data_IF_100623459372
#
_entry.id   IF_100623459372
#
_cell.length_a   1.000
_cell.length_b   1.000
_cell.length_c   1.000
_cell.angle_alpha   90.00
_cell.angle_beta   90.00
_cell.angle_gamma   90.00
#
_symmetry.space_group_name_H-M   'P 1'
#
loop_
_entity.id
_entity.type
_entity.pdbx_description
1 polymer ?
#
# COMPACT_ATOMS: atom_id res chain seq x y z
N UNK A 1 -3.79 11.67 16.86
CA UNK A 1 -3.30 12.72 16.57
C UNK A 1 -1.68 12.61 16.77
N UNK A 2 -1.39 11.92 17.55
CA UNK A 2 0.83 11.79 17.84
C UNK A 2 0.71 10.99 16.88
N UNK A 3 0.42 9.89 16.41
CA UNK A 3 0.87 8.78 15.68
C UNK A 3 0.46 9.48 13.86
N UNK A 4 -0.52 10.02 13.83
CA UNK A 4 -0.91 10.58 12.42
C UNK A 4 0.42 11.96 12.63
N UNK A 5 0.76 12.77 13.19
CA UNK A 5 1.83 13.19 13.39
C UNK A 5 3.33 12.98 12.72
N UNK A 6 3.65 11.63 13.26
CA UNK A 6 4.56 10.80 12.90
C UNK A 6 4.48 10.00 11.37
N UNK A 7 3.75 9.79 11.28
CA UNK A 7 3.48 9.13 10.14
C UNK A 7 3.10 10.40 8.25
N UNK A 8 3.23 11.48 8.81
CA UNK A 8 3.14 12.73 8.22
C UNK A 8 4.54 12.83 7.72
N UNK A 9 5.33 12.99 9.03
CA UNK A 9 6.74 13.15 9.28
C UNK A 9 7.49 12.21 8.54
N UNK A 10 7.56 11.11 8.67
CA UNK A 10 7.97 9.60 8.35
C UNK A 10 7.67 9.56 6.70
N UNK A 11 6.49 10.10 6.34
CA UNK A 11 5.97 9.62 4.53
C UNK A 11 6.68 10.77 3.57
N UNK A 12 7.34 12.25 4.81
CA UNK A 12 7.56 12.99 3.83
C UNK A 12 8.70 12.87 3.09
N UNK A 13 9.67 11.91 3.35
CA UNK A 13 11.01 11.65 2.79
C UNK A 13 10.55 10.68 2.13
N UNK A 14 9.53 9.70 1.31
CA UNK A 14 9.15 8.51 1.03
C UNK A 14 9.00 8.67 -0.16
N UNK A 15 9.15 9.95 -1.34
CA UNK A 15 8.16 10.70 -2.19
C UNK A 15 8.67 9.70 -3.23
N UNK A 16 9.65 8.67 -3.87
CA UNK A 16 9.99 7.59 -4.58
C UNK A 16 8.95 6.11 -4.29
N UNK A 17 9.01 5.99 -2.63
CA UNK A 17 8.90 4.36 -2.06
C UNK A 17 7.53 4.45 -1.78
N UNK A 18 6.98 5.32 -1.36
CA UNK A 18 5.24 4.87 -0.91
C UNK A 18 4.43 5.19 -2.03
N UNK A 19 2.98 4.37 -1.77
CA UNK A 19 2.14 4.82 -2.96
C UNK A 19 1.28 5.22 -2.80
N UNK A 20 0.86 5.90 -3.65
CA UNK A 20 -0.21 7.24 -3.96
C UNK A 20 -1.15 7.04 -2.19
N UNK A 21 -1.97 5.64 -1.98
CA UNK A 21 -2.92 5.58 -1.50
C UNK A 21 -2.54 5.61 0.00
N UNK A 22 -1.43 5.62 -0.22
CA UNK A 22 -0.97 5.36 1.69
C UNK A 22 -0.53 7.06 1.66
N UNK A 23 -0.13 8.09 1.32
CA UNK A 23 0.18 9.50 1.35
C UNK A 23 -1.33 10.49 2.32
N UNK A 24 -0.31 10.97 3.08
CA UNK A 24 -1.53 11.43 3.71
C UNK A 24 -2.30 12.78 3.54
N UNK A 25 -1.70 13.16 2.19
CA UNK A 25 -2.97 13.85 1.33
C UNK A 25 -3.86 13.41 0.94
N UNK A 26 -3.68 12.15 -0.01
CA UNK A 26 -4.59 10.91 -0.17
C UNK A 26 -5.72 11.04 0.82
N UNK A 27 -5.41 10.34 1.61
CA UNK A 27 -6.06 9.82 2.88
C UNK A 27 -6.97 11.02 3.59
N UNK A 28 -6.54 12.36 3.73
CA UNK A 28 -7.24 13.50 4.22
C UNK A 28 -8.00 14.17 3.03
N UNK A 29 -8.02 13.35 1.94
CA UNK A 29 -8.97 13.85 0.85
C UNK A 29 -9.89 12.81 0.71
N UNK A 30 -9.70 11.67 0.90
CA UNK A 30 -10.63 10.45 0.82
C UNK A 30 -11.26 10.34 2.47
N UNK A 31 -10.70 10.16 3.43
CA UNK A 31 -11.07 9.74 4.73
C UNK A 31 -11.44 11.18 4.97
N UNK A 32 -12.91 10.70 6.59
CA UNK A 32 -13.03 11.68 7.06
C UNK A 32 -12.59 12.48 7.82
N UNK A 33 -12.19 14.06 8.12
CA UNK A 33 -11.49 14.27 9.53
C UNK A 33 -11.63 13.91 10.81
N UNK A 34 -10.35 13.69 11.42
CA UNK A 34 -10.36 12.41 12.73
C UNK A 34 -10.54 10.94 12.58
N UNK A 35 -10.54 10.33 11.31
CA UNK A 35 -11.04 9.15 11.49
C UNK A 35 -10.39 8.22 10.81
N UNK A 36 -8.78 8.73 10.60
CA UNK A 36 -7.78 8.11 10.17
C UNK A 36 -6.61 8.47 10.96
N UNK A 37 -5.89 7.12 11.37
CA UNK A 37 -4.61 7.29 11.99
C UNK A 37 -3.89 6.36 11.31
N UNK A 38 -2.65 6.05 11.45
CA UNK A 38 -1.67 4.92 11.65
C UNK A 38 -1.11 4.30 13.11
N UNK A 39 -0.86 3.22 12.82
CA UNK A 39 -0.40 2.15 13.45
C UNK A 39 1.52 2.11 13.10
N UNK A 40 2.69 2.68 13.92
CA UNK A 40 4.00 2.63 13.63
C UNK A 40 4.45 1.37 14.27
N UNK A 41 5.78 0.83 13.64
CA UNK A 41 6.45 -0.39 14.24
C UNK A 41 7.73 0.61 13.90
N UNK A 42 8.62 0.34 15.08
CA UNK A 42 9.82 0.83 15.31
C UNK A 42 10.94 -0.31 15.54
N UNK A 43 11.80 0.01 14.78
CA UNK A 43 13.59 -0.53 15.24
C UNK A 43 13.90 -0.30 16.37
N UNK A 44 14.43 -1.12 17.01
CA UNK A 44 15.69 -0.86 18.35
C UNK A 44 16.68 1.15 18.25
N UNK A 45 16.40 1.61 17.35
CA UNK A 45 16.73 2.14 17.16
C UNK A 45 15.82 3.96 16.98
N UNK A 46 14.54 3.60 17.68
CA UNK A 46 13.33 4.30 17.37
C UNK A 46 12.89 5.05 15.81
N UNK A 47 13.51 4.42 14.98
CA UNK A 47 13.31 4.76 14.00
C UNK A 47 12.12 3.45 13.25
N UNK A 48 11.10 3.88 12.07
CA UNK A 48 9.96 3.56 11.94
C UNK A 48 10.13 2.62 10.78
N UNK A 49 10.33 1.27 11.23
CA UNK A 49 10.31 0.48 9.99
C UNK A 49 9.20 -0.53 9.06
N UNK A 50 7.76 0.01 9.83
CA UNK A 50 6.61 -0.64 8.74
C UNK A 50 5.73 0.86 9.67
N UNK A 51 4.46 0.94 9.12
CA UNK A 51 3.16 1.67 9.02
C UNK A 51 2.33 1.06 8.46
N UNK A 52 0.92 1.22 8.89
CA UNK A 52 -0.15 0.86 8.52
C UNK A 52 -1.00 1.88 9.10
N UNK A 53 -1.19 2.96 7.78
CA UNK A 53 -2.92 4.06 7.71
C UNK A 53 -3.98 2.70 8.27
N UNK A 54 -4.94 3.33 9.22
CA UNK A 54 -6.06 3.08 9.32
C UNK A 54 -7.16 3.77 9.43
N UNK A 55 -8.32 3.16 8.48
CA UNK A 55 -9.67 4.88 8.84
C UNK A 55 -11.39 3.64 9.42
N UNK A 56 -11.68 4.28 10.26
CA UNK A 56 -12.55 4.03 11.01
C UNK A 56 -13.70 4.50 10.66
N UNK A 57 -14.76 4.36 10.37
CA UNK A 57 -16.52 4.90 10.16
C UNK A 57 -17.34 3.80 10.97
N UNK A 58 -18.57 4.55 11.19
CA UNK A 58 -20.09 3.69 11.42
C UNK A 58 -20.66 3.07 10.33
N UNK A 59 -20.79 2.34 10.17
CA UNK A 59 -21.88 1.27 9.10
C UNK A 59 -22.78 1.33 9.68
N UNK A 60 -24.25 1.40 9.46
CA UNK A 60 -25.42 1.10 10.03
C UNK A 60 -25.06 1.03 11.61
N UNK A 61 -24.44 1.83 12.19
CA UNK A 61 -24.93 1.55 13.36
C UNK A 61 -23.37 1.07 14.15
N UNK A 62 -22.73 0.07 13.24
CA UNK A 62 -21.43 -1.01 13.34
C UNK A 62 -20.10 -0.24 13.44
N UNK A 63 -19.15 -0.17 14.65
CA UNK A 63 -18.14 0.70 13.84
C UNK A 63 -17.26 -0.31 13.23
N UNK A 64 -16.83 -0.09 12.10
CA UNK A 64 -15.77 -0.53 11.34
C UNK A 64 -14.57 -0.02 11.09
N UNK A 65 -13.38 -0.46 11.01
CA UNK A 65 -11.39 -0.62 10.48
C UNK A 65 -11.74 -0.79 9.13
N UNK A 66 -11.83 0.21 8.09
CA UNK A 66 -11.84 -0.30 6.69
C UNK A 66 -11.41 0.42 5.78
N UNK A 67 -11.61 0.14 4.54
CA UNK A 67 -11.23 1.30 3.41
C UNK A 67 -12.27 2.23 2.88
N UNK A 68 -11.43 3.46 2.66
CA UNK A 68 -11.87 4.56 2.43
C UNK A 68 -12.34 4.77 0.77
N UNK A 69 -13.53 5.45 0.02
CA UNK A 69 -13.96 5.63 -1.29
C UNK A 69 -12.63 5.86 -1.91
N UNK A 70 -13.00 5.27 -3.37
CA UNK A 70 -11.76 5.14 -4.10
C UNK A 70 -10.62 4.84 -3.66
N UNK A 71 -10.19 4.37 -2.54
CA UNK A 71 -8.86 3.65 -2.52
C UNK A 71 -8.87 2.41 -2.63
N UNK A 72 -7.93 1.87 -3.97
CA UNK A 72 -7.98 0.38 -3.94
C UNK A 72 -7.26 -0.53 -3.20
N UNK A 73 -5.82 -0.23 -2.65
CA UNK A 73 -5.01 -0.76 -1.75
C UNK A 73 -4.98 0.56 -0.83
N UNK A 74 -4.72 0.01 0.85
CA UNK A 74 -4.50 0.36 1.56
C UNK A 74 -3.77 -0.14 2.38
N UNK A 75 -3.06 -0.30 3.74
CA UNK A 75 -2.38 -0.66 4.69
C UNK A 75 -0.62 -0.54 4.61
N UNK A 76 -0.35 -2.02 5.08
CA UNK A 76 1.13 -2.03 5.65
C UNK A 76 2.14 -1.77 4.58
N UNK A 77 3.35 -0.77 5.28
CA UNK A 77 4.16 -0.39 4.07
C UNK A 77 5.39 -0.89 5.04
N UNK A 78 6.29 -1.85 4.72
CA UNK A 78 7.27 -2.37 5.30
C UNK A 78 8.55 -1.44 4.72
N UNK A 79 9.53 -1.32 5.53
CA UNK A 79 11.05 -0.42 5.18
C UNK A 79 11.50 -1.51 5.41
N UNK A 80 12.26 -2.72 4.39
CA UNK A 80 13.15 -3.47 4.74
C UNK A 80 14.72 -3.22 4.73
N UNK A 81 15.69 -3.97 5.73
CA UNK A 81 16.88 -3.62 5.40
C UNK A 81 17.65 -4.09 4.68
N UNK A 82 18.67 -2.96 4.25
CA UNK A 82 19.27 -3.55 3.06
C UNK A 82 19.98 -4.97 3.50
N UNK A 83 19.96 -5.57 2.19
CA UNK A 83 20.90 -6.72 2.30
C UNK A 83 20.47 -8.33 2.95
N UNK A 84 19.16 -8.37 3.18
CA UNK A 84 18.91 -9.49 4.42
C UNK A 84 18.71 -10.01 3.59
N UNK A 85 18.67 -11.60 4.01
CA UNK A 85 18.55 -13.46 3.52
C UNK A 85 16.93 -13.52 4.12
N UNK A 86 16.39 -14.24 2.91
CA UNK A 86 15.32 -14.68 3.21
C UNK A 86 14.46 -15.30 4.21
N UNK A 87 15.00 -15.96 5.17
CA UNK A 87 14.55 -16.64 6.77
C UNK A 87 14.43 -14.82 7.14
N UNK A 88 15.67 -14.18 7.11
CA UNK A 88 15.77 -12.92 7.52
C UNK A 88 14.86 -12.07 7.51
N UNK A 89 14.01 -12.35 6.61
CA UNK A 89 12.94 -11.35 5.65
C UNK A 89 11.53 -11.75 6.74
N UNK A 90 11.36 -13.50 6.33
CA UNK A 90 10.01 -13.84 7.25
C UNK A 90 10.44 -12.97 8.58
N UNK A 91 11.20 -13.04 9.52
CA UNK A 91 11.75 -12.80 11.00
C UNK A 91 11.07 -11.47 11.30
N UNK A 92 11.60 -11.08 10.27
CA UNK A 92 11.58 -9.31 9.89
C UNK A 92 9.90 -8.67 10.36
N UNK A 93 9.33 -9.23 9.28
CA UNK A 93 8.15 -9.20 8.90
C UNK A 93 7.26 -9.27 10.21
N UNK A 94 6.94 -10.90 10.62
CA UNK A 94 6.79 -11.06 11.55
C UNK A 94 6.73 -10.17 12.95
N UNK A 95 7.80 -9.45 13.38
CA UNK A 95 8.23 -8.50 14.36
C UNK A 95 7.23 -7.58 13.45
N UNK A 96 7.64 -6.63 12.95
CA UNK A 96 6.84 -5.55 12.11
C UNK A 96 5.29 -5.81 12.50
N UNK A 97 4.94 -6.81 12.28
CA UNK A 97 3.15 -7.18 12.02
C UNK A 97 2.94 -7.16 13.00
N UNK A 98 3.43 -7.74 14.01
CA UNK A 98 3.15 -7.86 15.34
C UNK A 98 3.03 -6.65 15.95
N UNK A 99 3.77 -5.95 16.08
CA UNK A 99 4.39 -4.77 16.63
C UNK A 99 2.58 -3.42 15.57
N UNK A 100 2.39 -3.98 14.51
CA UNK A 100 1.25 -3.01 13.81
C UNK A 100 -0.36 -3.66 14.48
N UNK A 101 0.12 -5.10 14.03
CA UNK A 101 -1.42 -5.78 15.09
C UNK A 101 -2.04 -4.97 15.97
N UNK A 102 -1.02 -5.03 17.04
CA UNK A 102 -1.12 -5.03 18.69
C UNK A 102 -1.66 -3.53 18.83
N UNK A 103 -1.30 -2.35 17.41
CA UNK A 103 -2.32 -1.06 17.62
C UNK A 103 -2.92 -1.00 16.99
N UNK A 104 -3.75 -2.28 16.61
CA UNK A 104 -4.68 -1.87 15.52
C UNK A 104 -6.13 -1.33 16.79
N UNK A 105 -7.19 -0.17 16.01
CA UNK A 105 -8.25 -0.47 16.70
C UNK A 105 -8.88 -1.50 17.47
N UNK A 106 -9.58 -2.20 18.36
CA UNK A 106 -10.44 -2.66 18.84
C UNK A 106 -11.89 -2.37 17.88
N UNK A 107 -11.96 -3.18 17.13
CA UNK A 107 -13.24 -2.83 15.99
C UNK A 107 -13.70 -4.33 15.78
N UNK A 108 -15.22 -4.19 15.98
CA UNK A 108 -16.39 -5.67 15.70
C UNK A 108 -15.77 -6.14 14.08
N UNK A 109 -15.37 -5.13 13.22
CA UNK A 109 -15.56 -5.94 12.20
C UNK A 109 -14.08 -4.81 11.26
N UNK A 110 -12.72 -5.56 10.86
CA UNK A 110 -11.45 -5.00 10.62
C UNK A 110 -11.77 -5.46 8.81
N UNK A 111 -11.92 -4.71 7.67
CA UNK A 111 -11.47 -4.88 6.43
C UNK A 111 -10.92 -4.31 5.29
N UNK A 112 -9.57 -4.36 5.62
CA UNK A 112 -8.90 -3.87 5.02
C UNK A 112 -7.74 -4.42 3.33
N UNK A 113 -7.64 -4.45 2.08
CA UNK A 113 -7.13 -4.60 0.86
C UNK A 113 -5.75 -4.27 1.34
N UNK A 114 -4.55 -5.01 1.06
CA UNK A 114 -3.04 -4.94 1.00
C UNK A 114 -2.66 -4.95 -0.09
N UNK A 115 -1.36 -4.17 -0.56
CA UNK A 115 -0.76 -3.80 -1.37
C UNK A 115 -0.57 -5.30 -1.98
N UNK A 116 -0.08 -5.64 -3.05
CA UNK A 116 -0.09 -7.14 -3.74
C UNK A 116 1.23 -7.35 -3.56
N UNK A 117 2.29 -6.62 -3.05
CA UNK A 117 3.41 -6.89 -1.96
C UNK A 117 3.51 -7.51 -1.35
N UNK A 118 2.53 -7.24 -0.74
CA UNK A 118 2.30 -7.81 0.84
C UNK A 118 1.68 -9.19 0.88
N UNK A 119 3.16 -10.61 0.85
CA UNK A 119 2.81 -12.06 0.83
C UNK A 119 2.41 -12.54 2.33
N UNK A 120 3.31 -12.21 3.49
CA UNK A 120 3.49 -12.71 4.61
C UNK A 120 1.79 -12.35 5.61
N UNK A 121 0.52 -12.99 5.13
CA UNK A 121 -0.60 -12.64 5.94
C UNK A 121 -0.12 -13.74 6.92
N UNK A 122 0.20 -14.70 7.88
CA UNK A 122 0.44 -15.82 8.85
C UNK A 122 0.23 -14.55 10.15
N UNK A 123 0.69 -13.47 10.63
CA UNK A 123 1.13 -12.86 11.55
C UNK A 123 -0.75 -12.25 12.02
N UNK A 124 -1.06 -12.27 10.72
CA UNK A 124 -2.74 -11.62 11.06
C UNK A 124 -3.86 -12.98 11.52
N UNK A 125 -3.46 -14.14 10.49
CA UNK A 125 -3.79 -15.40 10.73
C UNK A 125 -3.87 -15.75 11.91
N UNK A 126 -2.95 -15.67 13.13
CA UNK A 126 -2.53 -16.04 14.33
C UNK A 126 -3.05 -15.63 15.38
N UNK A 127 -3.31 -13.99 14.69
CA UNK A 127 -4.57 -13.39 15.64
C UNK A 127 -5.82 -13.12 15.45
N UNK A 128 -6.48 -14.25 14.48
CA UNK A 128 -7.81 -14.65 14.75
C UNK A 128 -8.29 -13.84 13.34
N UNK A 129 -7.75 -13.45 12.29
CA UNK A 129 -8.61 -12.57 11.46
C UNK A 129 -8.22 -13.78 10.22
N UNK A 130 -9.36 -13.42 9.71
CA UNK A 130 -9.40 -14.28 8.42
C UNK A 130 -8.66 -13.36 6.88
N UNK A 131 -7.88 -14.04 6.18
CA UNK A 131 -7.28 -14.12 4.96
C UNK A 131 -8.14 -13.80 3.79
N UNK A 132 -7.66 -13.51 2.49
CA UNK A 132 -8.72 -13.22 1.82
C UNK A 132 -7.85 -13.18 0.22
N UNK A 133 -7.29 -14.09 -0.28
CA UNK A 133 -6.03 -13.67 -0.97
C UNK A 133 -6.53 -13.64 -2.48
N UNK A 134 -6.23 -12.77 -3.26
CA UNK A 134 -6.37 -12.31 -4.65
C UNK A 134 -5.77 -11.97 -5.47
N UNK A 135 -5.70 -12.15 -6.48
CA UNK A 135 -4.42 -12.24 -7.48
C UNK A 135 -4.64 -10.83 -8.53
N UNK A 136 -3.67 -10.42 -8.92
CA UNK A 136 -3.96 -9.39 -9.99
C UNK A 136 -2.22 -9.18 -10.82
N UNK A 137 -2.67 -8.82 -11.93
CA UNK A 137 -1.73 -8.60 -13.03
C UNK A 137 -0.78 -7.27 -12.83
N UNK A 138 1.08 -7.38 -12.83
CA UNK A 138 1.54 -6.75 -12.16
C UNK A 138 2.62 -6.81 -13.38
N UNK A 139 2.86 -5.24 -14.02
CA UNK A 139 4.08 -5.31 -14.87
C UNK A 139 4.94 -4.47 -14.10
N UNK A 140 6.21 -4.80 -14.04
CA UNK A 140 7.34 -3.99 -13.86
C UNK A 140 7.85 -3.20 -14.87
N UNK A 141 7.80 -1.68 -14.54
CA UNK A 141 8.43 -0.59 -15.28
C UNK A 141 9.66 -0.14 -14.96
N UNK A 142 10.90 -1.48 -14.56
CA UNK A 142 12.01 -1.25 -14.15
C UNK A 142 12.79 -1.80 -15.03
N UNK A 143 12.26 -2.70 -16.59
CA UNK A 143 13.01 -3.27 -17.39
C UNK A 143 13.29 -1.90 -18.60
N UNK A 144 13.84 -1.60 -19.41
CA UNK A 144 14.42 -1.30 -20.54
C UNK A 144 12.57 -1.20 -21.63
N UNK A 145 12.20 -0.66 -22.35
CA UNK A 145 10.97 -0.75 -23.54
C UNK A 145 11.40 -1.85 -23.73
N UNK A 146 12.37 -1.92 -24.65
CA UNK A 146 12.89 -3.36 -25.83
C UNK A 146 12.58 -4.48 -24.89
N UNK A 147 13.10 -4.68 -23.75
CA UNK A 147 13.05 -5.57 -22.82
C UNK A 147 11.53 -6.06 -22.81
N UNK A 148 10.42 -4.86 -23.04
CA UNK A 148 9.39 -4.88 -22.06
C UNK A 148 8.20 -5.41 -23.64
N UNK A 149 8.96 -4.69 -24.68
CA UNK A 149 8.48 -5.19 -25.80
C UNK A 149 8.38 -6.79 -26.27
N UNK A 150 9.87 -7.73 -26.09
CA UNK A 150 9.91 -9.06 -26.14
C UNK A 150 8.91 -9.75 -25.10
N UNK A 151 8.71 -9.30 -24.36
CA UNK A 151 7.72 -9.93 -23.63
C UNK A 151 6.31 -9.94 -23.62
N UNK A 152 5.84 -8.92 -24.23
CA UNK A 152 4.71 -9.02 -24.78
C UNK A 152 4.05 -10.02 -25.97
N UNK A 153 2.91 -10.30 -25.50
CA UNK A 153 2.12 -11.29 -26.73
C UNK A 153 2.50 -10.77 -28.33
N UNK A 154 2.52 -11.26 -29.07
CA UNK A 154 2.85 -11.39 -30.65
C UNK A 154 1.45 -10.81 -30.92
N UNK A 155 0.30 -10.50 -30.49
CA UNK A 155 -0.82 -10.45 -30.90
C UNK A 155 -1.05 -8.93 -30.15
N UNK A 156 -0.78 -8.92 -29.13
CA UNK A 156 -0.56 -7.55 -28.36
C UNK A 156 0.28 -6.22 -29.05
N UNK A 157 1.52 -6.67 -29.57
CA UNK A 157 2.34 -5.71 -30.70
C UNK A 157 2.02 -5.55 -31.76
N UNK A 158 1.38 -6.48 -32.59
CA UNK A 158 0.70 -6.65 -34.11
C UNK A 158 -0.38 -5.37 -33.50
N UNK A 159 -1.36 -5.32 -32.65
CA UNK A 159 -2.08 -4.81 -32.41
C UNK A 159 -1.87 -2.99 -32.11
N UNK A 160 -1.11 -2.73 -31.13
CA UNK A 160 -0.09 -1.99 -30.97
C UNK A 160 0.23 -0.98 -32.01
N UNK A 161 1.26 -1.73 -32.93
CA UNK A 161 1.26 -0.96 -34.20
C UNK A 161 -0.04 -0.75 -35.31
N UNK A 162 -0.77 -1.25 -35.37
CA UNK A 162 -2.09 -1.01 -36.12
C UNK A 162 -2.70 0.53 -35.40
N UNK A 163 -2.70 0.20 -34.08
CA UNK A 163 -3.08 1.66 -32.88
C UNK A 163 -2.49 2.41 -33.23
N UNK A 164 -1.42 2.66 -33.34
CA UNK A 164 0.18 3.93 -33.63
C UNK A 164 -0.14 4.75 -34.60
N UNK A 165 -0.82 3.94 -35.88
CA UNK A 165 -0.90 4.59 -37.09
C UNK A 165 -1.96 5.18 -37.03
N UNK A 166 -3.08 5.22 -36.23
CA UNK A 166 -3.80 5.58 -36.32
C UNK A 166 -4.43 7.35 -35.25
N UNK A 167 -3.73 6.64 -34.48
CA UNK A 167 -4.10 7.71 -32.93
C UNK A 167 -2.80 8.97 -32.55
N UNK A 168 -2.77 9.36 -32.58
CA UNK A 168 -1.40 10.35 -31.42
C UNK A 168 -1.76 10.59 -30.47
N UNK A 169 -0.36 10.07 -29.56
CA UNK A 169 -1.03 10.08 -27.73
C UNK A 169 0.05 11.53 -27.46
N UNK A 170 -0.75 12.64 -26.88
CA UNK A 170 -0.24 13.89 -26.42
C UNK A 170 -0.43 14.14 -24.97
N UNK A 171 0.79 14.15 -23.84
CA UNK A 171 0.77 14.62 -22.66
C UNK A 171 0.26 15.25 -22.36
N UNK A 172 -1.25 16.09 -21.73
CA UNK A 172 -1.92 17.24 -21.68
C UNK A 172 -1.15 17.54 -20.36
N UNK A 173 0.00 18.78 -20.64
CA UNK A 173 0.27 19.85 -19.47
C UNK A 173 -0.86 20.43 -19.17
N UNK A 174 -1.11 20.12 -17.74
CA UNK A 174 -2.14 20.41 -16.78
C UNK A 174 -1.87 22.31 -16.17
N UNK A 175 -2.71 22.85 -16.67
CA UNK A 175 -2.10 24.33 -16.45
C UNK A 175 -2.36 24.91 -14.72
N UNK A 176 -1.59 25.30 -14.29
CA UNK A 176 -1.15 26.04 -13.50
C UNK A 176 -2.41 26.50 -12.97
N UNK A 177 -3.34 26.16 -11.79
CA UNK A 177 -4.45 26.78 -11.10
C UNK A 177 -3.98 27.75 -9.50
#
# INVERSE_FOLDING_TARGET
>A
MAYQDAYRSWSADKEDSLPIFLRPWWLDAVCMPDHWDACLAYNKEQKIIGALPHYQFVKRGIRVTGMPFLTPYMGIHLQYPYGQKLNSRYDFEKSVLDQLISQLPHTPYLQQKFFPDLTYGLPFFWKGYRLDWRYTYHLSLRQTEQALWEQMEGSARTQLLKTLKLVTVTKSVMIPG
#
